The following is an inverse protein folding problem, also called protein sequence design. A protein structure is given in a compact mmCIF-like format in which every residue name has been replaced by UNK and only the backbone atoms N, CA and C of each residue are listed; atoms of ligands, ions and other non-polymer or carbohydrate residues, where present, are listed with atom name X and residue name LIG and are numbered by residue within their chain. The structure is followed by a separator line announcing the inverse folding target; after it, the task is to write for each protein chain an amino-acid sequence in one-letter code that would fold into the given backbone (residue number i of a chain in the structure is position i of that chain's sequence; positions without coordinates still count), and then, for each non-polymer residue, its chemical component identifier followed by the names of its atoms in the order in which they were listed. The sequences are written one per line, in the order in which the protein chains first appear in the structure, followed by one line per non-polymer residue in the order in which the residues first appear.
data_IF_892002653986
#
_entry.id   IF_892002653986
#
_cell.length_a   1.000
_cell.length_b   1.000
_cell.length_c   1.000
_cell.angle_alpha   90.00
_cell.angle_beta   90.00
_cell.angle_gamma   90.00
#
_symmetry.space_group_name_H-M   'P 1'
#
loop_
_entity.id
_entity.type
_entity.pdbx_description
1 polymer ?
#
# COMPACT_ATOMS: atom_id res chain seq x y z
N UNK A 1 -2.61 -7.19 11.24
CA UNK A 1 -3.32 -6.75 12.04
C UNK A 1 -4.55 -7.05 12.75
N UNK A 2 -4.93 -7.36 14.06
CA UNK A 2 -5.78 -8.27 14.60
C UNK A 2 -7.41 -7.28 14.79
N UNK A 3 -7.35 -6.90 13.38
CA UNK A 3 -9.39 -6.26 13.63
C UNK A 3 -9.92 -7.54 14.13
N UNK A 4 -10.78 -7.59 14.68
CA UNK A 4 -12.44 -8.26 15.12
C UNK A 4 -12.81 -8.54 13.90
N UNK A 5 -12.90 -10.37 13.77
CA UNK A 5 -13.81 -10.24 12.63
C UNK A 5 -15.11 -9.88 12.59
N UNK A 6 -15.50 -9.70 13.89
CA UNK A 6 -16.89 -8.97 13.65
C UNK A 6 -17.20 -7.79 13.57
N UNK A 7 -16.24 -6.80 13.60
CA UNK A 7 -15.81 -5.60 13.54
C UNK A 7 -16.11 -5.07 11.89
N UNK A 8 -15.40 -6.16 10.80
CA UNK A 8 -15.40 -5.72 9.84
C UNK A 8 -16.78 -6.06 9.14
N UNK A 9 -17.43 -7.63 9.82
CA UNK A 9 -18.46 -8.33 9.33
C UNK A 9 -19.72 -7.32 9.73
N UNK A 10 -19.94 -6.77 11.16
CA UNK A 10 -20.62 -5.85 10.92
C UNK A 10 -20.83 -4.77 10.03
N UNK A 11 -19.72 -4.05 9.85
CA UNK A 11 -19.51 -3.11 8.88
C UNK A 11 -20.05 -3.06 7.52
N UNK A 12 -19.50 -4.47 6.97
CA UNK A 12 -19.76 -5.16 5.38
C UNK A 12 -21.71 -5.01 5.40
N UNK A 13 -21.96 -6.22 6.63
CA UNK A 13 -23.64 -6.39 6.55
C UNK A 13 -24.42 -4.79 6.61
N UNK A 14 -23.52 -4.00 7.39
CA UNK A 14 -24.47 -2.53 7.01
C UNK A 14 -24.47 -2.23 6.04
N UNK A 15 -23.47 -1.78 5.32
CA UNK A 15 -23.45 -1.54 4.06
C UNK A 15 -24.12 -1.85 3.15
N UNK A 16 -24.05 -3.09 2.74
CA UNK A 16 -24.98 -4.13 2.36
C UNK A 16 -26.66 -4.12 2.42
N UNK A 17 -26.58 -3.75 3.97
CA UNK A 17 -28.15 -4.03 3.74
C UNK A 17 -28.97 -2.08 4.13
N UNK A 18 -28.31 -1.54 3.98
CA UNK A 18 -28.09 -0.04 4.14
C UNK A 18 -28.14 1.06 3.04
N UNK A 19 -26.97 0.86 2.31
CA UNK A 19 -26.89 1.25 1.05
C UNK A 19 -28.23 1.59 0.28
N UNK A 20 -28.22 2.57 -0.38
CA UNK A 20 -29.32 2.62 -1.68
C UNK A 20 -28.97 1.96 -2.36
N UNK A 21 -27.67 1.58 -2.76
CA UNK A 21 -27.06 1.11 -4.22
C UNK A 21 -26.84 -0.38 -3.76
N UNK A 22 -26.77 -1.20 -5.44
CA UNK A 22 -26.99 -2.49 -5.01
C UNK A 22 -25.45 -3.20 -5.20
N UNK A 23 -24.45 -3.65 -4.57
CA UNK A 23 -23.51 -3.94 -5.23
C UNK A 23 -22.89 -5.11 -4.45
N UNK A 24 -21.72 -5.54 -4.42
CA UNK A 24 -20.95 -6.76 -3.37
C UNK A 24 -19.50 -6.09 -2.63
N UNK A 25 -19.67 -6.65 -2.00
CA UNK A 25 -18.31 -6.36 -0.81
C UNK A 25 -17.28 -7.85 -1.43
N UNK A 26 -15.94 -7.61 -1.55
CA UNK A 26 -15.07 -8.51 -1.45
C UNK A 26 -13.88 -7.72 -0.19
N UNK A 27 -14.05 -9.04 0.73
CA UNK A 27 -13.07 -8.85 1.94
C UNK A 27 -11.44 -9.31 1.55
N UNK A 28 -10.70 -9.08 1.27
CA UNK A 28 -9.16 -9.06 1.24
C UNK A 28 -8.46 -9.30 2.49
N UNK A 29 -8.14 -10.38 3.01
CA UNK A 29 -7.51 -10.83 3.78
C UNK A 29 -7.63 -12.17 4.70
N UNK A 30 -6.66 -12.80 5.83
CA UNK A 30 -6.39 -13.87 7.01
C UNK A 30 -7.70 -13.67 6.91
N UNK A 31 -8.47 -15.22 6.70
CA UNK A 31 -9.93 -15.74 6.96
C UNK A 31 -9.99 -15.84 8.58
N UNK A 32 -10.89 -15.74 9.19
CA UNK A 32 -11.24 -15.60 10.64
C UNK A 32 -11.50 -16.74 11.18
N UNK A 33 -10.99 -17.60 12.35
CA UNK A 33 -11.62 -18.49 13.02
C UNK A 33 -13.28 -18.50 13.35
N UNK A 34 -14.43 -19.71 13.37
CA UNK A 34 -15.66 -19.20 13.47
C UNK A 34 -15.69 -18.64 14.69
N UNK A 35 -14.97 -19.03 16.12
CA UNK A 35 -15.03 -19.25 17.28
C UNK A 35 -14.68 -17.37 17.82
N UNK A 36 -14.51 -17.12 16.84
CA UNK A 36 -14.24 -15.35 16.51
C UNK A 36 -15.43 -14.16 16.39
N UNK A 37 -16.54 -14.68 16.30
CA UNK A 37 -17.54 -14.04 15.48
C UNK A 37 -18.92 -14.70 16.61
N UNK A 38 -20.08 -13.50 16.79
CA UNK A 38 -21.11 -14.46 17.28
C UNK A 38 -21.93 -14.86 16.13
N UNK A 39 -22.47 -15.97 16.36
CA UNK A 39 -23.40 -16.80 15.83
C UNK A 39 -24.97 -16.02 14.96
N UNK A 40 -25.41 -14.94 15.67
CA UNK A 40 -26.14 -13.91 14.88
C UNK A 40 -25.74 -13.00 13.67
N UNK A 41 -24.01 -12.69 13.75
CA UNK A 41 -23.00 -12.20 12.30
C UNK A 41 -22.85 -13.17 11.78
N UNK A 42 -22.68 -14.39 11.83
CA UNK A 42 -21.81 -15.35 11.07
C UNK A 42 -23.25 -15.62 10.12
N UNK A 43 -24.48 -16.38 10.35
CA UNK A 43 -25.67 -16.41 9.87
C UNK A 43 -25.96 -15.22 8.95
N UNK A 44 -26.09 -14.20 9.25
CA UNK A 44 -25.82 -12.92 8.37
C UNK A 44 -25.33 -12.78 7.16
N UNK A 45 -23.49 -12.98 7.52
CA UNK A 45 -22.66 -13.00 6.40
C UNK A 45 -22.98 -14.06 5.51
N UNK A 46 -22.99 -15.91 5.88
CA UNK A 46 -23.13 -16.67 4.95
C UNK A 46 -24.55 -16.59 4.22
N UNK A 47 -25.96 -15.86 4.68
CA UNK A 47 -26.70 -15.46 3.61
C UNK A 47 -26.44 -14.70 2.85
N UNK A 48 -24.95 -13.49 2.76
CA UNK A 48 -24.71 -12.59 2.46
C UNK A 48 -24.08 -13.37 1.22
N UNK A 49 -23.48 -14.22 1.34
CA UNK A 49 -21.97 -15.03 0.76
C UNK A 49 -23.10 -16.00 -0.07
N UNK A 50 -23.68 -16.73 0.56
CA UNK A 50 -24.70 -17.38 -0.72
C UNK A 50 -25.73 -16.88 -1.68
N UNK A 51 -25.97 -15.13 -1.29
CA UNK A 51 -26.43 -14.46 -2.41
C UNK A 51 -25.48 -13.49 -3.22
N UNK A 52 -24.05 -13.92 -3.32
CA UNK A 52 -23.41 -13.44 -3.62
C UNK A 52 -23.02 -11.90 -3.87
N UNK A 53 -23.25 -11.56 -2.41
CA UNK A 53 -23.02 -10.18 -1.98
C UNK A 53 -21.51 -9.68 -1.02
N UNK A 54 -21.00 -10.87 -0.36
CA UNK A 54 -20.02 -11.10 0.12
C UNK A 54 -18.95 -11.87 -0.30
N UNK A 55 -17.57 -11.99 -0.59
CA UNK A 55 -16.59 -12.75 -0.99
C UNK A 55 -15.86 -12.75 -0.09
N UNK A 56 -15.22 -13.50 0.39
CA UNK A 56 -13.93 -13.86 1.31
C UNK A 56 -12.86 -14.46 0.54
N UNK A 57 -11.46 -13.66 0.71
CA UNK A 57 -10.53 -14.41 -0.07
C UNK A 57 -9.36 -14.13 0.78
N UNK A 58 -8.40 -14.75 0.94
CA UNK A 58 -6.99 -14.59 1.60
C UNK A 58 -6.06 -13.62 0.77
N UNK A 59 -5.60 -13.80 -0.02
CA UNK A 59 -5.21 -12.71 -0.86
C UNK A 59 -5.58 -12.65 -1.92
N UNK A 60 -5.69 -11.60 -3.12
CA UNK A 60 -5.52 -11.67 -4.38
C UNK A 60 -4.87 -10.59 -5.02
N UNK A 61 -4.52 -10.57 -6.01
CA UNK A 61 -3.63 -10.36 -7.05
C UNK A 61 -4.35 -8.68 -7.21
N UNK A 62 -3.57 -7.47 -6.59
CA UNK A 62 -3.70 -6.12 -6.91
C UNK A 62 -3.99 -5.82 -8.35
N UNK A 63 -2.88 -5.94 -9.33
CA UNK A 63 -3.11 -5.57 -10.66
C UNK A 63 -4.48 -6.06 -11.24
N UNK A 64 -4.89 -7.26 -10.66
CA UNK A 64 -5.67 -7.84 -11.00
C UNK A 64 -7.59 -7.41 -10.91
N UNK A 65 -7.48 -7.52 -9.90
CA UNK A 65 -8.63 -7.50 -8.87
C UNK A 65 -9.12 -5.38 -8.88
N UNK A 66 -8.04 -4.85 -8.30
CA UNK A 66 -8.71 -3.59 -8.02
C UNK A 66 -8.96 -2.38 -10.08
N UNK A 67 -8.74 -2.96 -10.98
CA UNK A 67 -9.28 -2.25 -11.63
C UNK A 67 -10.75 -3.07 -12.09
N UNK A 68 -10.95 -3.60 -11.37
CA UNK A 68 -12.62 -4.57 -11.57
C UNK A 68 -13.65 -4.17 -10.23
N UNK A 69 -13.45 -3.47 -9.39
CA UNK A 69 -13.90 -2.79 -7.84
C UNK A 69 -13.86 -1.33 -8.33
N UNK A 70 -15.24 -0.87 -7.34
CA UNK A 70 -15.83 0.81 -8.02
C UNK A 70 -15.07 1.64 -6.54
N UNK A 71 -15.05 1.19 -5.17
CA UNK A 71 -14.28 1.96 -4.57
C UNK A 71 -13.58 1.05 -3.18
N UNK A 72 -12.60 1.66 -2.42
CA UNK A 72 -11.66 0.85 -1.49
C UNK A 72 -11.75 1.55 0.30
N UNK A 73 -11.69 0.48 0.90
CA UNK A 73 -11.61 0.71 2.48
C UNK A 73 -10.27 0.20 2.61
N UNK A 74 -9.48 0.56 2.96
CA UNK A 74 -8.05 0.23 3.21
C UNK A 74 -7.41 0.65 4.88
N UNK A 75 -6.73 -0.08 4.99
CA UNK A 75 -6.32 0.34 6.78
C UNK A 75 -5.35 1.22 6.14
N UNK A 76 -4.78 1.26 5.22
CA UNK A 76 -3.88 2.87 4.93
C UNK A 76 -2.16 2.54 5.01
N UNK A 77 -2.23 1.20 4.58
CA UNK A 77 -0.62 0.78 4.24
C UNK A 77 -0.23 1.65 3.17
N UNK A 78 0.96 2.23 3.11
CA UNK A 78 1.08 2.70 1.34
C UNK A 78 1.40 1.86 0.38
N UNK A 79 1.55 0.84 0.26
CA UNK A 79 1.56 0.13 -1.21
C UNK A 79 0.31 -0.19 -1.25
N UNK A 80 -0.68 -0.60 -0.69
CA UNK A 80 -1.94 -1.03 -0.98
C UNK A 80 -2.90 0.79 -1.27
N UNK A 81 -2.78 1.43 -0.63
CA UNK A 81 -3.52 3.06 -0.07
C UNK A 81 -2.93 3.40 -1.65
N UNK A 82 -1.58 3.83 -2.25
CA UNK A 82 -1.20 4.32 -2.95
C UNK A 82 -1.72 3.47 -4.86
N UNK A 83 -2.29 2.06 -4.27
CA UNK A 83 -1.95 1.14 -5.44
C UNK A 83 -3.84 1.16 -5.07
N UNK A 84 -4.22 1.59 -4.73
CA UNK A 84 -5.58 2.30 -4.86
C UNK A 84 -6.05 3.60 -5.38
N UNK A 85 -5.55 4.31 -4.94
CA UNK A 85 -5.54 5.49 -5.62
C UNK A 85 -5.03 5.62 -7.04
N UNK A 86 -3.94 4.58 -7.76
CA UNK A 86 -3.74 5.11 -8.90
C UNK A 86 -5.05 4.28 -9.88
N UNK A 87 -6.09 3.69 -9.43
CA UNK A 87 -6.88 3.14 -10.36
C UNK A 87 -8.08 4.28 -10.41
N UNK A 88 -8.01 5.67 -9.68
CA UNK A 88 -8.69 6.62 -9.74
C UNK A 88 -9.89 6.61 -9.09
N UNK A 89 -10.45 5.93 -8.18
CA UNK A 89 -11.65 5.85 -7.62
C UNK A 89 -11.64 6.27 -6.48
N UNK A 90 -13.04 6.21 -5.77
CA UNK A 90 -12.85 6.57 -3.90
C UNK A 90 -11.95 5.62 -3.04
N UNK A 91 -11.25 6.02 -2.04
CA UNK A 91 -10.58 5.79 -1.23
C UNK A 91 -10.74 5.82 0.31
N UNK A 92 -11.20 5.32 1.26
CA UNK A 92 -11.52 5.32 2.48
C UNK A 92 -10.38 4.63 3.55
N UNK A 93 -9.74 5.30 4.27
CA UNK A 93 -8.97 4.89 4.64
C UNK A 93 -9.16 4.63 6.43
N UNK A 94 -9.20 3.31 6.89
CA UNK A 94 -9.96 2.83 8.22
C UNK A 94 -9.24 1.62 8.86
N UNK A 95 -8.15 1.79 10.36
CA UNK A 95 -7.20 1.00 10.93
C UNK A 95 -7.00 1.44 12.25
N UNK A 96 -6.13 0.79 12.68
CA UNK A 96 -5.59 1.47 14.07
C UNK A 96 -4.57 2.84 14.07
N UNK A 97 -5.21 3.94 12.86
CA UNK A 97 -4.40 4.56 12.53
C UNK A 97 -3.00 5.07 13.39
N UNK A 98 -1.84 3.94 12.47
CA UNK A 98 -0.57 3.82 13.25
C UNK A 98 0.10 4.22 11.99
N UNK A 99 1.69 4.86 12.33
CA UNK A 99 2.40 5.62 11.39
C UNK A 99 1.43 5.94 10.11
N UNK A 100 1.98 5.30 8.92
CA UNK A 100 1.80 5.48 7.72
C UNK A 100 -0.21 5.96 7.19
N UNK A 101 -0.55 4.70 8.59
CA UNK A 101 -2.28 5.16 7.94
C UNK A 101 -3.29 6.21 8.17
N UNK A 102 -2.07 6.67 9.78
CA UNK A 102 -2.76 8.30 9.67
C UNK A 102 -2.30 9.15 8.92
N UNK A 103 -0.98 9.36 7.75
CA UNK A 103 -0.89 10.03 6.90
C UNK A 103 -1.18 9.42 5.49
N UNK A 104 -1.21 8.12 5.30
CA UNK A 104 -2.35 8.31 4.12
C UNK A 104 -3.91 7.93 4.60
N UNK A 105 -4.39 7.81 5.48
CA UNK A 105 -5.74 8.44 5.35
C UNK A 105 -5.74 9.79 5.35
N UNK A 106 -5.11 10.66 6.02
CA UNK A 106 -5.23 12.29 5.75
C UNK A 106 -4.81 12.18 4.38
N UNK A 107 -3.84 12.02 3.33
CA UNK A 107 -3.66 12.65 1.81
C UNK A 107 -5.01 12.18 1.07
N UNK A 108 -5.60 10.76 1.68
CA UNK A 108 -7.24 10.08 1.09
C UNK A 108 -8.09 11.67 1.13
N UNK A 109 -7.71 12.28 2.38
CA UNK A 109 -9.10 13.01 2.72
C UNK A 109 -8.42 14.75 2.25
N UNK A 110 -7.22 14.97 2.48
CA UNK A 110 -7.17 16.20 1.97
C UNK A 110 -7.12 16.69 0.32
N UNK A 111 -6.64 15.07 -0.45
CA UNK A 111 -7.32 15.12 -1.86
C UNK A 111 -8.27 14.78 -2.19
N UNK A 112 -9.46 14.61 -1.32
CA UNK A 112 -10.81 14.90 -1.52
C UNK A 112 -11.37 13.50 -2.76
N UNK A 113 -10.26 12.96 -2.60
CA UNK A 113 -10.94 11.60 -2.99
C UNK A 113 -11.57 10.48 -1.49
N UNK A 114 -11.87 10.89 -0.54
CA UNK A 114 -12.43 9.88 0.19
C UNK A 114 -12.63 10.56 1.59
N UNK A 115 -13.37 10.12 2.81
CA UNK A 115 -13.73 10.81 3.87
C UNK A 115 -12.87 11.10 4.97
N UNK A 116 -12.65 11.74 5.58
CA UNK A 116 -11.46 11.69 7.06
C UNK A 116 -11.51 9.98 7.48
N UNK A 117 -10.46 9.88 7.77
CA UNK A 117 -9.95 8.78 8.21
C UNK A 117 -10.59 8.36 9.22
N UNK A 118 -10.75 7.18 9.73
CA UNK A 118 -11.91 6.90 10.50
C UNK A 118 -11.17 5.25 11.51
N UNK A 119 -11.00 5.59 12.79
CA UNK A 119 -10.54 3.99 13.54
C UNK A 119 -11.45 3.21 13.59
N UNK A 120 -10.79 2.25 12.99
CA UNK A 120 -11.89 0.41 12.57
C UNK A 120 -12.84 0.26 13.47
N UNK A 121 -12.76 0.51 15.04
CA UNK A 121 -13.86 0.77 15.45
C UNK A 121 -14.83 1.28 15.20
N UNK A 122 -14.38 2.60 14.65
CA UNK A 122 -15.74 3.62 14.34
C UNK A 122 -16.03 3.48 12.68
N UNK A 123 -15.61 2.57 11.90
CA UNK A 123 -16.09 2.43 10.65
C UNK A 123 -17.72 1.95 10.66
N UNK A 124 -18.46 1.53 11.97
CA UNK A 124 -19.47 1.15 11.85
C UNK A 124 -20.23 2.50 11.42
N UNK A 125 -19.92 3.16 11.89
CA UNK A 125 -20.97 4.91 11.72
C UNK A 125 -21.15 5.59 10.27
N UNK A 126 -19.88 5.50 10.16
CA UNK A 126 -19.72 6.13 8.36
C UNK A 126 -19.32 5.16 7.15
N UNK A 127 -19.61 3.80 7.36
CA UNK A 127 -19.00 2.53 6.46
C UNK A 127 -20.32 2.96 5.45
N UNK A 128 -21.77 3.22 5.80
CA UNK A 128 -22.83 3.79 4.89
C UNK A 128 -22.49 4.59 3.99
N UNK A 129 -22.66 5.89 5.08
CA UNK A 129 -22.32 7.08 4.01
C UNK A 129 -21.10 7.14 2.90
N UNK A 130 -19.79 6.45 3.30
CA UNK A 130 -19.00 6.22 2.52
C UNK A 130 -19.27 5.73 1.13
N UNK A 131 -20.01 4.32 1.66
CA UNK A 131 -20.82 3.71 0.35
C UNK A 131 -21.78 4.12 -0.69
N UNK A 132 -22.15 4.67 -0.10
CA UNK A 132 -23.21 5.74 -0.88
C UNK A 132 -22.62 6.86 -1.51
N UNK A 133 -21.35 7.61 -0.74
CA UNK A 133 -21.20 8.77 -1.66
C UNK A 133 -19.67 8.24 -3.02
N UNK A 134 -19.35 6.96 -2.87
CA UNK A 134 -18.61 6.68 -3.72
C UNK A 134 -19.09 5.62 -4.44
N UNK A 135 -20.26 5.31 -4.65
CA UNK A 135 -21.25 4.61 -5.54
C UNK A 135 -22.16 5.82 -6.80
N UNK A 136 -21.88 6.79 -6.06
CA UNK A 136 -22.93 7.91 -6.77
C UNK A 136 -21.66 8.54 -7.41
N UNK A 137 -21.81 8.20 -9.25
CA UNK A 137 -21.23 9.43 -9.84
C UNK A 137 -21.49 10.90 -10.09
N UNK A 138 -22.20 11.08 -9.12
CA UNK A 138 -22.36 12.93 -8.96
C UNK A 138 -21.57 13.39 -7.73
N UNK A 139 -20.83 12.38 -6.89
CA UNK A 139 -20.43 12.86 -5.54
C UNK A 139 -18.62 13.07 -5.58
N UNK A 140 -18.85 14.23 -5.21
CA UNK A 140 -16.75 14.85 -4.96
C UNK A 140 -16.19 14.01 -5.07
N UNK A 141 -16.14 12.70 -4.36
CA UNK A 141 -15.07 11.67 -4.22
C UNK A 141 -14.71 11.01 -5.55
N UNK A 142 -15.99 10.92 -6.44
CA UNK A 142 -15.54 10.05 -7.56
C UNK A 142 -15.19 10.65 -8.51
N UNK A 143 -15.46 12.22 -8.93
CA UNK A 143 -15.32 13.25 -9.72
C UNK A 143 -13.42 13.56 -9.44
N UNK A 144 -13.02 13.69 -7.89
CA UNK A 144 -11.93 14.10 -7.92
C UNK A 144 -11.00 13.16 -7.84
N UNK A 145 -11.19 11.76 -7.68
CA UNK A 145 -10.23 10.77 -8.19
C UNK A 145 -10.21 10.33 -8.97
N UNK A 146 -11.04 10.56 -9.82
CA UNK A 146 -11.03 10.40 -11.72
C UNK A 146 -10.70 11.35 -12.54
N UNK A 147 -9.86 12.14 -11.63
CA UNK A 147 -8.85 13.95 -12.56
C UNK A 147 -8.11 13.73 -11.32
N UNK A 148 -7.69 12.81 -10.35
CA UNK A 148 -6.51 13.32 -9.56
C UNK A 148 -4.79 12.20 -10.01
N UNK A 149 -4.28 12.82 -10.53
CA UNK A 149 -3.01 11.54 -11.29
C UNK A 149 -2.39 11.00 -9.36
N UNK A 150 -1.66 10.36 -9.96
CA UNK A 150 -1.39 9.43 -8.87
C UNK A 150 -0.09 8.83 -9.14
N UNK A 151 0.92 9.69 -10.20
CA UNK A 151 1.92 8.73 -11.06
C UNK A 151 1.56 8.62 -12.71
N UNK A 152 2.49 8.22 -13.33
CA UNK A 152 2.32 7.61 -14.45
C UNK A 152 1.74 6.44 -14.11
N UNK A 153 1.00 5.95 -15.09
CA UNK A 153 0.35 4.58 -15.14
C UNK A 153 1.44 3.50 -15.56
N UNK A 154 2.54 4.13 -16.79
CA UNK A 154 3.35 2.70 -17.31
C UNK A 154 4.55 3.24 -16.42
N UNK A 155 5.02 4.23 -15.45
CA UNK A 155 5.85 4.04 -14.86
C UNK A 155 5.96 3.70 -13.62
N UNK A 156 6.70 2.86 -13.11
CA UNK A 156 6.94 2.36 -11.85
C UNK A 156 7.69 2.49 -11.06
N UNK A 157 7.91 3.69 -11.66
CA UNK A 157 9.82 4.17 -10.59
C UNK A 157 10.68 3.44 -10.43
N UNK A 158 10.97 2.07 -11.14
CA UNK A 158 12.01 0.86 -10.80
C UNK A 158 13.18 1.26 -11.80
N UNK A 159 12.83 1.94 -13.65
CA UNK A 159 14.27 1.81 -13.79
C UNK A 159 14.55 3.11 -13.73
N UNK A 160 14.19 4.61 -13.18
CA UNK A 160 14.59 5.89 -12.85
C UNK A 160 15.49 5.26 -11.42
N UNK A 161 15.31 4.69 -10.53
CA UNK A 161 15.39 4.21 -9.10
C UNK A 161 17.15 3.59 -9.16
N UNK A 162 16.99 2.67 -10.34
CA UNK A 162 18.30 1.71 -10.07
C UNK A 162 18.85 2.53 -11.40
N UNK A 163 18.68 3.62 -12.05
CA UNK A 163 19.61 4.39 -12.45
C UNK A 163 20.06 5.76 -11.74
N UNK A 164 19.55 6.03 -10.56
CA UNK A 164 20.02 6.50 -9.67
C UNK A 164 21.12 5.80 -8.71
N UNK A 165 20.85 4.52 -8.23
CA UNK A 165 21.48 3.84 -7.29
C UNK A 165 23.09 3.60 -8.55
N UNK A 166 22.94 3.75 -9.74
CA UNK A 166 23.95 3.75 -10.37
C UNK A 166 24.91 4.77 -10.21
N UNK A 167 24.25 5.84 -10.53
CA UNK A 167 24.94 6.95 -10.44
C UNK A 167 25.79 6.95 -9.05
N UNK A 168 25.10 6.47 -7.96
CA UNK A 168 25.67 7.15 -6.55
C UNK A 168 26.80 6.22 -6.46
N UNK A 169 26.43 5.16 -7.08
CA UNK A 169 27.69 3.89 -6.97
C UNK A 169 28.98 4.32 -7.62
N UNK A 170 28.88 4.39 -9.10
CA UNK A 170 29.64 4.09 -9.94
C UNK A 170 30.44 5.62 -10.42
N UNK A 171 29.69 6.36 -10.22
CA UNK A 171 29.87 7.98 -10.91
C UNK A 171 30.23 8.63 -9.92
N UNK A 172 29.39 9.01 -8.73
CA UNK A 172 29.51 9.59 -7.54
C UNK A 172 30.52 9.03 -6.08
N UNK A 173 31.10 7.86 -6.40
CA UNK A 173 31.71 6.77 -5.70
C UNK A 173 31.11 7.01 -4.39
N UNK A 174 29.91 6.70 -4.21
CA UNK A 174 29.33 6.65 -2.84
C UNK A 174 29.42 4.81 -2.51
N UNK A 175 30.16 4.83 -1.19
CA UNK A 175 30.57 2.81 -1.04
C UNK A 175 29.07 3.07 -0.46
N UNK A 176 29.07 1.51 0.07
CA UNK A 176 28.01 1.09 0.81
C UNK A 176 28.46 1.00 1.99
N UNK A 177 28.18 1.11 3.32
CA UNK A 177 28.50 1.22 4.68
C UNK A 177 28.85 -0.43 5.11
N UNK A 178 29.87 -0.60 5.71
CA UNK A 178 30.45 -2.01 5.71
C UNK A 178 29.60 -2.03 7.70
N UNK A 179 28.44 -2.81 7.38
CA UNK A 179 27.83 -3.11 8.60
C UNK A 179 28.72 -3.86 9.58
N UNK A 180 28.95 -4.23 9.35
CA UNK A 180 30.25 -5.28 10.38
C UNK A 180 31.25 -4.60 10.44
N UNK A 181 31.38 -3.23 10.06
CA UNK A 181 32.52 -2.66 11.24
C UNK A 181 31.77 -1.74 12.30
N UNK A 182 32.32 -2.30 13.07
CA UNK A 182 32.03 -1.77 14.66
C UNK A 182 33.16 -0.39 14.86
N UNK A 183 32.31 0.70 14.10
CA UNK A 183 32.52 2.00 14.20
C UNK A 183 31.65 2.78 15.30
N UNK A 184 32.25 3.38 15.87
CA UNK A 184 31.63 4.79 16.45
C UNK A 184 31.00 5.04 15.48
N UNK A 185 29.86 5.78 15.56
CA UNK A 185 29.10 6.78 14.78
C UNK A 185 28.83 8.08 15.06
N UNK A 186 30.18 8.87 14.88
CA UNK A 186 30.28 10.24 15.74
C UNK A 186 29.81 11.15 14.33
N UNK A 187 28.64 11.85 14.49
CA UNK A 187 27.90 12.54 13.75
C UNK A 187 28.66 13.61 13.08
N UNK A 188 29.39 13.35 12.25
CA UNK A 188 30.27 14.42 11.58
C UNK A 188 29.61 16.05 11.53
N UNK A 189 30.30 17.02 12.10
CA UNK A 189 29.67 18.07 11.67
C UNK A 189 30.39 18.94 10.47
N UNK A 190 29.16 19.33 9.95
CA UNK A 190 29.82 19.70 8.67
C UNK A 190 30.85 20.20 8.05
N UNK A 191 31.41 19.88 6.99
CA UNK A 191 32.28 19.93 6.68
C UNK A 191 32.64 20.18 5.22
N UNK A 192 32.59 21.43 5.00
CA UNK A 192 32.94 22.67 3.60
C UNK A 192 34.42 22.51 3.74
N UNK A 193 34.75 22.55 2.58
CA UNK A 193 36.37 22.65 2.03
C UNK A 193 37.29 21.46 2.36
N UNK A 194 38.00 20.61 1.67
CA UNK A 194 38.36 20.73 0.55
C UNK A 194 38.62 19.32 -0.33
N UNK A 195 39.16 19.89 -1.83
CA UNK A 195 39.14 18.08 -2.33
C UNK A 195 40.77 18.02 -2.57
N UNK A 196 41.27 17.33 -1.89
CA UNK A 196 42.72 16.56 -1.65
C UNK A 196 42.51 15.48 -2.73
N UNK A 197 43.11 15.12 -4.07
CA UNK A 197 43.10 14.14 -4.89
C UNK A 197 43.66 13.27 -4.35
N UNK A 198 44.10 12.56 -3.89
CA UNK A 198 44.40 10.98 -3.55
C UNK A 198 44.74 10.17 -5.22
N UNK A 199 45.94 10.11 -5.28
CA UNK A 199 46.53 9.40 -6.31
C UNK A 199 46.57 7.90 -6.01
N UNK A 200 45.95 7.27 -7.47
CA UNK A 200 45.88 5.73 -7.50
C UNK A 200 47.03 4.82 -7.32
N UNK A 201 46.95 3.89 -6.57
CA UNK A 201 48.12 2.97 -6.96
C UNK A 201 48.21 2.20 -7.77
N UNK A 202 49.36 2.16 -8.90
CA UNK A 202 49.60 1.85 -9.78
C UNK A 202 50.16 0.66 -9.09
N UNK A 203 49.88 -0.90 -10.00
CA UNK A 203 50.96 -2.13 -10.11
C UNK A 203 49.85 -3.08 -10.52
N UNK A 204 49.89 -3.13 -11.91
CA UNK A 204 49.13 -4.75 -12.52
C UNK A 204 50.20 -5.71 -12.35
N UNK A 205 49.97 -6.74 -11.65
CA UNK A 205 50.43 -8.25 -11.88
C UNK A 205 49.33 -8.90 -13.08
N UNK A 206 49.87 -9.39 -14.14
CA UNK A 206 49.12 -10.00 -15.38
C UNK A 206 49.21 -11.53 -14.36
N UNK A 207 47.79 -12.09 -14.67
CA UNK A 207 47.30 -13.59 -14.61
C UNK A 207 48.28 -14.70 -15.47
N UNK A 208 48.68 -15.57 -14.61
CA UNK A 208 49.54 -16.36 -16.05
C UNK A 208 48.66 -17.34 -16.28
N UNK A 209 48.70 -18.02 -17.87
CA UNK A 209 48.01 -18.70 -18.79
C UNK A 209 48.18 -19.87 -18.13
N UNK A 210 46.55 -21.00 -18.32
CA UNK A 210 46.39 -22.10 -18.06
C UNK A 210 46.71 -22.93 -19.04
N UNK A 211 47.76 -24.11 -18.77
CA UNK A 211 47.96 -24.95 -20.01
C UNK A 211 46.92 -26.19 -20.12
N UNK A 212 46.08 -26.37 -20.76
CA UNK A 212 45.27 -27.09 -21.29
C UNK A 212 45.71 -28.76 -21.01
N UNK A 213 45.17 -29.69 -20.67
CA UNK A 213 45.52 -31.44 -20.61
C UNK A 213 43.86 -31.80 -21.45
N UNK A 214 44.35 -32.30 -22.20
CA UNK A 214 43.59 -33.42 -23.08
C UNK A 214 44.67 -34.76 -23.08
N UNK A 215 44.21 -35.60 -23.53
CA UNK A 215 42.33 -36.58 -23.73
C UNK A 215 41.70 -36.66 -22.64
#
# INVERSE_FOLDING_TARGET
MPVRAGTIFAAAHRMLSKSMHDFAVVFVGKRWKVSSVSPAIEKKINALKAAGKFLEVEQADFGVLFPKLDAFIVHGGLGTTVEALRTGKPVAVSGTLLFDQRFWGKVCNDSGVGPRPVHIRDLWRSCVEFADSALDDSNSYVTTAKTLSWGDPNDDGVTANVQRFRTLLEVEGVAPVDSRAKGSWTVGQDVGQTVGRAALPTERTSPSPLTPTQP
#
